data_IF_306785936065
#
_entry.id   IF_306785936065
#
_cell.length_a   1.000
_cell.length_b   1.000
_cell.length_c   1.000
_cell.angle_alpha   90.00
_cell.angle_beta   90.00
_cell.angle_gamma   90.00
#
_symmetry.space_group_name_H-M   'P 1'
#
loop_
_entity.id
_entity.type
_entity.pdbx_description
1 polymer ?
#
# COMPACT_ATOMS: atom_id res chain seq x y z
N UNK A 1 -43.99 -44.50 -22.99
CA UNK A 1 -42.89 -44.72 -22.56
C UNK A 1 -41.71 -43.18 -22.87
N UNK A 2 -42.56 -42.16 -23.40
CA UNK A 2 -42.11 -41.08 -24.03
C UNK A 2 -41.51 -39.74 -22.83
N UNK A 3 -41.66 -40.06 -21.63
CA UNK A 3 -41.78 -38.78 -20.76
C UNK A 3 -40.60 -38.74 -19.78
N UNK A 4 -39.91 -39.77 -19.74
CA UNK A 4 -38.53 -40.26 -19.03
C UNK A 4 -37.50 -39.55 -19.78
N UNK A 5 -36.86 -39.53 -20.91
CA UNK A 5 -35.99 -39.34 -22.03
C UNK A 5 -36.49 -37.65 -22.13
N UNK A 6 -36.85 -37.17 -21.93
CA UNK A 6 -37.10 -35.43 -22.14
C UNK A 6 -36.54 -34.70 -20.65
N UNK A 7 -36.71 -35.39 -19.52
CA UNK A 7 -36.45 -34.79 -18.58
C UNK A 7 -34.51 -34.93 -18.28
N UNK A 8 -33.97 -36.23 -18.71
CA UNK A 8 -32.68 -36.71 -18.87
C UNK A 8 -32.11 -35.65 -19.00
N UNK A 9 -32.24 -35.38 -20.93
CA UNK A 9 -31.90 -34.45 -21.47
C UNK A 9 -31.90 -32.64 -21.34
N UNK A 10 -32.90 -32.63 -20.44
CA UNK A 10 -32.71 -31.45 -20.01
C UNK A 10 -31.79 -31.05 -18.56
N UNK A 11 -31.92 -32.70 -17.72
CA UNK A 11 -31.59 -32.28 -16.85
C UNK A 11 -29.62 -32.17 -17.45
N UNK A 12 -29.24 -32.73 -18.30
CA UNK A 12 -27.83 -33.17 -19.08
C UNK A 12 -27.66 -31.34 -19.03
N UNK A 13 -28.60 -31.08 -20.12
CA UNK A 13 -27.79 -29.49 -20.57
C UNK A 13 -27.94 -28.74 -19.37
N UNK A 14 -29.11 -28.22 -18.26
CA UNK A 14 -28.89 -27.69 -17.22
C UNK A 14 -27.39 -27.98 -16.66
N UNK A 15 -27.31 -29.40 -16.20
CA UNK A 15 -25.68 -29.42 -16.07
C UNK A 15 -24.68 -29.11 -16.50
N UNK A 16 -24.39 -29.20 -18.18
CA UNK A 16 -24.01 -28.68 -18.89
C UNK A 16 -23.47 -27.12 -18.67
N UNK A 17 -24.98 -26.75 -18.57
CA UNK A 17 -25.22 -24.71 -18.42
C UNK A 17 -24.18 -24.66 -16.97
N UNK A 18 -24.31 -25.42 -16.01
CA UNK A 18 -24.10 -25.02 -14.34
C UNK A 18 -22.33 -24.95 -15.15
N UNK A 19 -21.86 -26.13 -15.13
CA UNK A 19 -20.28 -26.62 -15.53
C UNK A 19 -20.23 -25.17 -16.62
N UNK A 20 -20.42 -24.67 -17.53
CA UNK A 20 -20.16 -23.41 -18.29
C UNK A 20 -20.10 -22.19 -17.45
N UNK A 21 -21.02 -22.23 -16.37
CA UNK A 21 -21.04 -20.79 -15.99
C UNK A 21 -20.16 -20.71 -14.87
N UNK A 22 -19.67 -21.78 -14.56
CA UNK A 22 -18.71 -22.06 -13.17
C UNK A 22 -17.53 -22.05 -14.05
N UNK A 23 -17.29 -22.58 -15.14
CA UNK A 23 -15.94 -22.10 -15.84
C UNK A 23 -16.04 -21.21 -16.52
N UNK A 24 -16.77 -20.43 -16.88
CA UNK A 24 -16.43 -18.71 -17.21
C UNK A 24 -16.48 -17.97 -15.60
N UNK A 25 -17.17 -18.10 -14.82
CA UNK A 25 -16.28 -17.23 -13.39
C UNK A 25 -15.05 -17.85 -12.97
N UNK A 26 -14.81 -19.04 -12.79
CA UNK A 26 -13.83 -19.66 -12.41
C UNK A 26 -12.55 -18.42 -13.66
N UNK A 27 -12.65 -18.50 -14.92
CA UNK A 27 -11.50 -18.42 -15.38
C UNK A 27 -11.47 -16.38 -15.80
N UNK A 28 -12.50 -15.92 -15.52
CA UNK A 28 -12.67 -14.59 -14.91
C UNK A 28 -12.26 -14.08 -13.95
N UNK A 29 -12.25 -14.80 -12.62
CA UNK A 29 -11.63 -14.50 -11.72
C UNK A 29 -10.28 -14.42 -11.53
N UNK A 30 -10.13 -15.96 -12.06
CA UNK A 30 -8.19 -15.86 -12.14
C UNK A 30 -7.83 -14.50 -13.64
N UNK A 31 -8.46 -14.66 -14.78
CA UNK A 31 -8.13 -13.23 -15.54
C UNK A 31 -7.86 -12.11 -14.57
N UNK A 32 -8.81 -11.65 -13.54
CA UNK A 32 -8.94 -10.38 -13.06
C UNK A 32 -8.06 -10.53 -11.90
N UNK A 33 -7.64 -11.95 -11.34
CA UNK A 33 -6.15 -11.87 -10.09
C UNK A 33 -5.25 -11.70 -10.85
N UNK A 34 -5.06 -11.97 -11.82
CA UNK A 34 -3.54 -11.79 -12.64
C UNK A 34 -3.46 -10.51 -13.37
N UNK A 35 -4.41 -9.62 -13.85
CA UNK A 35 -4.16 -8.50 -14.28
C UNK A 35 -4.31 -7.80 -12.85
N UNK A 36 -5.01 -8.13 -12.00
CA UNK A 36 -4.38 -6.87 -10.53
C UNK A 36 -3.28 -6.87 -10.10
N UNK A 37 -2.75 -8.23 -10.52
CA UNK A 37 -1.10 -8.83 -9.68
C UNK A 37 -0.05 -8.22 -10.98
N UNK A 38 -0.45 -7.70 -12.16
CA UNK A 38 0.28 -7.19 -13.10
C UNK A 38 0.16 -5.66 -12.47
N UNK A 39 -0.92 -5.03 -12.64
CA UNK A 39 -1.24 -3.86 -12.18
C UNK A 39 -0.79 -3.41 -10.72
N UNK A 40 -0.36 -4.21 -9.48
CA UNK A 40 -0.08 -3.72 -9.11
C UNK A 40 1.36 -3.74 -8.85
N UNK A 41 2.41 -4.94 -9.60
CA UNK A 41 3.95 -4.02 -9.66
C UNK A 41 4.09 -3.25 -10.63
N UNK A 42 3.35 -2.95 -11.39
CA UNK A 42 3.46 -1.49 -12.57
C UNK A 42 3.20 -0.26 -12.04
N UNK A 43 2.07 -0.43 -10.59
CA UNK A 43 1.71 0.70 -10.04
C UNK A 43 3.35 0.89 -8.82
N UNK A 44 3.73 -0.31 -8.18
CA UNK A 44 4.85 0.03 -7.92
C UNK A 44 6.00 -0.03 -8.15
N UNK A 45 6.41 -0.16 -9.24
CA UNK A 45 7.86 -0.01 -10.02
C UNK A 45 7.68 1.54 -10.20
N UNK A 46 6.48 1.96 -10.77
CA UNK A 46 6.44 3.48 -10.80
C UNK A 46 6.39 4.20 -10.11
N UNK A 47 5.67 4.12 -8.59
CA UNK A 47 5.87 5.04 -7.31
C UNK A 47 7.89 4.69 -6.91
N UNK A 48 8.04 3.18 -6.79
CA UNK A 48 9.31 2.49 -6.70
C UNK A 48 10.92 3.64 -7.86
N UNK A 49 10.15 4.42 -8.85
CA UNK A 49 11.07 5.07 -10.06
C UNK A 49 10.25 6.46 -9.72
N UNK A 50 9.73 6.94 -8.36
CA UNK A 50 8.80 8.48 -8.60
C UNK A 50 8.49 8.85 -9.76
N UNK A 51 8.05 8.19 -10.47
CA UNK A 51 7.41 8.26 -11.87
C UNK A 51 5.80 8.76 -11.33
N UNK A 52 5.34 10.25 -10.93
CA UNK A 52 4.23 10.89 -10.85
C UNK A 52 3.17 10.51 -11.63
N UNK A 53 3.48 10.56 -12.84
CA UNK A 53 2.60 10.48 -14.18
C UNK A 53 1.87 9.03 -14.56
N UNK A 54 2.81 8.07 -14.38
CA UNK A 54 2.27 6.50 -14.01
C UNK A 54 1.62 6.49 -12.94
N UNK A 55 1.75 6.42 -11.98
CA UNK A 55 1.13 6.79 -11.03
C UNK A 55 -0.38 7.57 -11.14
N UNK A 56 -0.36 8.37 -11.20
CA UNK A 56 -1.70 8.91 -11.61
C UNK A 56 -2.64 8.64 -12.63
N UNK A 57 -1.88 8.15 -13.54
CA UNK A 57 -2.63 7.21 -14.37
C UNK A 57 -3.00 6.15 -14.03
N UNK A 58 -2.68 5.32 -13.48
CA UNK A 58 -3.12 4.09 -12.60
C UNK A 58 -3.61 4.22 -10.85
N UNK A 59 -3.74 5.26 -10.64
CA UNK A 59 -4.71 4.98 -8.92
C UNK A 59 -5.67 5.50 -9.43
N UNK A 60 -6.33 6.28 -10.49
CA UNK A 60 -7.59 6.87 -11.21
C UNK A 60 -8.56 5.63 -10.90
N UNK A 61 -8.21 4.78 -11.57
CA UNK A 61 -8.90 3.31 -12.07
C UNK A 61 -9.19 2.54 -11.05
N UNK A 62 -8.34 2.25 -10.10
CA UNK A 62 -8.19 0.91 -8.87
C UNK A 62 -8.60 1.07 -7.48
N UNK A 63 -8.58 0.03 -6.70
CA UNK A 63 -8.85 -0.33 -5.53
C UNK A 63 -8.06 0.78 -4.55
N UNK A 64 -8.57 0.75 -3.30
CA UNK A 64 -7.92 1.63 -1.89
C UNK A 64 -6.45 0.42 -1.68
N UNK A 65 -6.34 -0.64 -1.60
CA UNK A 65 -5.12 -1.10 -1.21
C UNK A 65 -4.04 -1.06 -2.49
N UNK A 66 -4.06 -0.65 -3.62
CA UNK A 66 -3.02 -0.94 -4.03
C UNK A 66 -2.61 0.96 -3.85
N UNK A 67 -2.80 2.36 -3.67
CA UNK A 67 -3.25 3.01 -3.16
C UNK A 67 -1.74 3.20 -1.83
N UNK A 68 -2.69 2.32 -1.06
CA UNK A 68 -1.56 2.47 0.12
C UNK A 68 -0.26 1.75 0.13
N UNK A 69 -0.35 0.82 -0.76
CA UNK A 69 0.98 0.48 -1.18
C UNK A 69 2.22 1.10 -2.28
N UNK A 70 1.53 1.80 -2.78
CA UNK A 70 1.96 2.94 -3.43
C UNK A 70 3.17 4.04 -2.45
N UNK A 71 1.71 4.17 -1.59
CA UNK A 71 2.41 5.46 -0.08
C UNK A 71 3.89 4.41 0.84
N UNK A 72 3.91 3.74 0.83
CA UNK A 72 4.78 2.73 1.29
C UNK A 72 6.32 3.20 1.01
N UNK A 73 6.14 2.69 -1.25
CA UNK A 73 7.21 2.93 -1.92
C UNK A 73 7.66 4.13 -2.33
N UNK A 74 6.60 5.24 -2.32
CA UNK A 74 7.27 6.16 -1.80
C UNK A 74 7.97 6.98 -1.38
N UNK A 75 7.65 6.55 -0.17
CA UNK A 75 7.72 7.03 1.22
C UNK A 75 9.30 6.16 1.43
N UNK A 76 9.29 5.08 1.45
CA UNK A 76 10.97 4.54 1.07
C UNK A 76 12.10 4.89 0.08
N UNK A 77 11.51 5.47 -1.12
CA UNK A 77 12.11 5.67 -2.03
C UNK A 77 12.32 7.34 -2.27
N UNK A 78 11.76 8.14 -1.39
CA UNK A 78 11.47 9.78 -1.26
C UNK A 78 10.73 10.20 -2.20
N UNK A 79 9.60 9.62 -2.65
CA UNK A 79 9.20 10.60 -3.65
C UNK A 79 7.91 11.51 -2.81
N UNK A 80 8.21 12.94 -2.46
CA UNK A 80 7.82 13.37 -1.92
C UNK A 80 6.34 13.72 -2.80
N UNK A 81 6.26 14.23 -4.69
CA UNK A 81 5.49 14.48 -5.30
C UNK A 81 4.13 13.22 -5.43
N UNK A 82 4.51 12.43 -5.11
CA UNK A 82 3.59 11.26 -5.29
C UNK A 82 2.98 11.33 -3.80
N UNK A 83 3.89 11.43 -2.66
CA UNK A 83 3.12 11.31 -1.29
C UNK A 83 2.18 12.51 -1.23
N UNK A 84 2.81 13.39 -2.08
CA UNK A 84 1.52 14.60 -1.79
C UNK A 84 0.33 14.59 -2.62
N UNK A 85 0.34 13.86 -3.81
CA UNK A 85 -0.85 13.59 -4.61
C UNK A 85 -1.38 12.42 -3.93
N UNK A 86 -1.13 11.17 -3.42
CA UNK A 86 -1.88 10.08 -2.70
C UNK A 86 -2.31 10.73 -1.10
N UNK A 87 -2.06 11.66 -0.68
CA UNK A 87 -2.42 11.91 0.79
C UNK A 87 -3.73 13.09 0.51
N UNK A 88 -3.44 14.28 -0.40
CA UNK A 88 -3.97 15.25 -0.63
C UNK A 88 -4.83 15.24 -1.45
N UNK A 89 -4.93 14.06 -2.64
CA UNK A 89 -6.19 14.05 -3.47
C UNK A 89 -6.70 13.32 -3.47
N UNK A 90 -5.66 11.51 -3.25
CA UNK A 90 -6.95 10.46 -3.15
C UNK A 90 -7.13 10.06 -1.59
N UNK A 91 -6.44 11.23 -0.24
CA UNK A 91 -6.86 10.66 0.88
C UNK A 91 -6.79 9.57 1.33
N UNK A 92 -5.33 9.10 0.94
CA UNK A 92 -5.17 7.77 1.00
C UNK A 92 -4.95 7.80 2.98
N UNK A 93 -5.05 6.88 3.34
CA UNK A 93 -5.07 7.12 5.16
C UNK A 93 -3.45 6.86 5.43
N UNK A 94 -3.07 8.34 6.13
CA UNK A 94 -1.13 8.64 6.22
C UNK A 94 -1.10 7.59 7.17
N UNK A 95 -1.62 7.03 8.19
CA UNK A 95 -1.25 6.08 9.11
C UNK A 95 -1.68 4.42 8.72
N UNK A 96 -1.39 4.45 7.18
CA UNK A 96 -1.91 2.91 6.97
C UNK A 96 -0.72 2.18 7.23
N UNK A 97 -0.76 0.59 7.85
CA UNK A 97 0.85 -0.09 7.59
C UNK A 97 0.65 -1.11 6.77
N UNK A 98 1.46 -1.32 6.23
CA UNK A 98 1.78 -2.16 5.03
C UNK A 98 1.72 -3.74 5.12
N UNK A 99 1.42 -4.63 4.28
CA UNK A 99 1.18 -5.62 4.66
C UNK A 99 2.36 -6.71 4.75
N UNK A 100 3.36 -6.50 5.05
CA UNK A 100 4.76 -6.99 5.04
C UNK A 100 4.88 -7.35 6.47
N UNK A 101 5.56 -8.67 6.75
CA UNK A 101 6.19 -9.11 7.70
C UNK A 101 6.50 -8.14 9.11
N UNK A 102 6.96 -6.28 8.72
CA UNK A 102 6.99 -5.82 9.61
C UNK A 102 5.76 -4.64 10.00
N UNK A 103 4.51 -4.54 8.99
CA UNK A 103 3.51 -3.78 9.57
C UNK A 103 3.91 -2.47 9.67
N UNK A 104 4.31 -1.56 8.56
CA UNK A 104 5.08 -0.75 8.90
C UNK A 104 4.64 0.51 8.06
N UNK A 105 4.48 1.80 8.94
CA UNK A 105 3.45 2.84 8.44
C UNK A 105 4.44 3.42 7.39
N UNK A 106 4.17 4.50 6.41
CA UNK A 106 4.84 5.30 5.63
C UNK A 106 5.81 6.33 6.52
N UNK A 107 5.48 6.66 7.58
CA UNK A 107 6.33 7.16 7.84
C UNK A 107 7.60 6.38 8.56
N UNK A 108 7.66 5.20 8.81
CA UNK A 108 8.57 4.81 9.39
C UNK A 108 9.57 4.35 8.28
N UNK A 109 9.41 4.08 7.10
CA UNK A 109 9.96 3.88 5.75
C UNK A 109 11.06 5.43 5.47
N UNK A 110 10.09 6.56 5.47
CA UNK A 110 10.73 7.86 5.57
C UNK A 110 11.56 8.11 6.33
N UNK A 111 11.74 7.55 7.63
CA UNK A 111 12.55 7.75 8.78
C UNK A 111 13.75 7.17 8.72
N UNK A 112 13.42 5.75 8.50
CA UNK A 112 14.58 4.51 7.88
C UNK A 112 15.14 4.84 7.10
N UNK A 113 14.73 5.20 6.23
CA UNK A 113 15.58 5.45 4.92
C UNK A 113 16.41 7.08 4.73
N UNK A 114 15.83 8.10 6.06
CA UNK A 114 16.39 9.15 5.69
C UNK A 114 16.17 10.42 5.36
N UNK A 115 14.72 9.94 4.90
CA UNK A 115 13.92 11.69 3.77
C UNK A 115 13.40 12.42 4.87
N UNK A 116 13.71 13.00 5.14
CA UNK A 116 13.89 14.22 6.63
C UNK A 116 12.39 15.39 5.62
N UNK A 117 12.77 15.50 4.58
CA UNK A 117 11.51 16.64 3.36
C UNK A 117 10.12 15.59 4.10
N UNK A 118 9.89 14.04 4.14
CA UNK A 118 8.98 13.45 3.91
C UNK A 118 8.37 13.50 5.09
N UNK A 119 9.01 13.32 6.35
CA UNK A 119 9.06 12.91 7.42
C UNK A 119 8.11 14.21 7.93
N UNK A 120 8.60 15.65 7.76
CA UNK A 120 8.18 16.68 8.16
C UNK A 120 6.71 16.85 7.54
N UNK A 121 6.71 16.57 6.14
CA UNK A 121 5.35 16.61 5.90
C UNK A 121 4.21 15.84 6.20
N UNK A 122 4.55 14.31 6.41
CA UNK A 122 3.90 13.27 7.43
C UNK A 122 3.24 13.69 8.33
N UNK A 123 3.96 14.21 9.15
CA UNK A 123 3.89 14.65 10.59
C UNK A 123 2.69 16.21 10.56
N UNK A 124 3.29 16.58 9.70
CA UNK A 124 2.08 17.89 9.40
C UNK A 124 0.84 17.84 8.98
N UNK A 125 1.04 16.72 8.49
CA UNK A 125 -0.55 16.23 7.82
C UNK A 125 -1.27 15.29 8.79
N UNK A 126 -0.51 14.88 9.85
CA UNK A 126 -1.50 14.08 11.07
C UNK A 126 -1.09 12.66 11.16
N UNK A 127 0.64 12.35 10.66
CA UNK A 127 1.08 10.92 10.86
C UNK A 127 1.13 10.61 12.37
N UNK A 128 0.89 9.59 13.03
CA UNK A 128 0.81 9.16 14.28
C UNK A 128 2.26 8.62 14.40
N UNK A 129 3.10 9.13 14.91
CA UNK A 129 4.54 8.96 15.42
C UNK A 129 4.77 7.36 16.42
N UNK A 130 3.44 7.34 17.21
CA UNK A 130 3.59 6.46 18.11
C UNK A 130 2.84 5.29 17.71
N UNK A 131 2.61 4.89 16.72
CA UNK A 131 2.94 3.81 15.62
C UNK A 131 3.73 2.65 15.73
N UNK A 132 3.50 1.97 16.63
CA UNK A 132 5.03 1.05 16.30
C UNK A 132 4.65 -0.47 15.41
N UNK A 133 5.73 -0.62 14.96
CA UNK A 133 5.77 -2.10 13.88
C UNK A 133 5.94 -3.13 14.19
N UNK A 134 5.93 -4.11 13.94
CA UNK A 134 5.59 -5.64 14.55
C UNK A 134 6.39 -6.38 15.26
N UNK A 135 8.26 -5.20 15.30
CA UNK A 135 9.20 -5.72 16.39
C UNK A 135 8.70 -4.65 18.10
N UNK A 136 7.65 -3.73 17.90
CA UNK A 136 7.87 -3.08 18.80
C UNK A 136 8.28 -1.55 18.58
N UNK A 137 8.74 -1.58 17.58
CA UNK A 137 9.85 -0.19 17.13
C UNK A 137 8.81 1.29 16.18
N UNK A 138 8.63 1.65 16.96
CA UNK A 138 8.60 3.00 16.67
C UNK A 138 9.14 3.93 15.31
N UNK A 139 8.84 4.83 14.79
CA UNK A 139 9.17 5.34 13.62
C UNK A 139 10.76 6.16 13.69
N UNK A 140 11.03 6.90 15.34
CA UNK A 140 11.59 7.41 15.97
C UNK A 140 13.21 6.01 15.82
N UNK A 141 12.62 4.85 16.39
CA UNK A 141 13.52 4.01 17.11
C UNK A 141 14.20 3.44 15.69
N UNK A 142 13.28 2.80 14.68
CA UNK A 142 13.67 2.86 13.30
C UNK A 142 15.13 3.85 12.77
N UNK A 143 14.84 5.40 12.56
CA UNK A 143 15.49 5.94 12.40
C UNK A 143 17.18 6.37 13.74
N UNK A 144 16.90 5.81 14.34
CA UNK A 144 18.09 5.45 15.27
C UNK A 144 18.79 4.38 15.27
N UNK A 145 18.41 2.98 14.38
CA UNK A 145 18.93 2.18 13.86
C UNK A 145 19.95 2.54 12.60
N UNK A 146 19.02 3.06 11.62
CA UNK A 146 19.40 3.35 10.23
C UNK A 146 20.57 4.42 10.30
N UNK A 147 20.51 5.38 11.39
CA UNK A 147 21.52 6.37 11.67
C UNK A 147 23.45 5.23 11.86
N UNK A 148 23.15 4.23 12.10
CA UNK A 148 24.10 3.60 12.46
C UNK A 148 24.81 3.06 11.50
N UNK A 149 24.54 2.90 10.47
CA UNK A 149 24.99 2.09 8.77
C UNK A 149 25.06 3.35 7.95
N UNK A 150 24.29 4.20 7.88
CA UNK A 150 24.44 5.52 7.13
C UNK A 150 24.06 7.20 7.77
N UNK A 151 25.91 7.69 8.02
CA UNK A 151 26.04 8.86 8.77
C UNK A 151 25.51 10.37 8.13
N UNK A 152 25.35 9.71 6.61
CA UNK A 152 25.49 11.08 5.41
C UNK A 152 23.92 11.77 5.49
N UNK A 153 23.07 10.90 5.65
CA UNK A 153 21.42 11.52 5.54
C UNK A 153 21.30 12.21 7.14
N UNK A 154 20.06 12.64 7.35
CA UNK A 154 20.18 13.72 8.06
C UNK A 154 19.04 13.13 8.92
N UNK A 155 19.86 11.93 9.49
CA UNK A 155 18.78 11.12 10.95
C UNK A 155 19.29 12.23 12.71
N UNK A 156 20.09 12.96 12.47
CA UNK A 156 20.35 14.20 13.57
C UNK A 156 18.89 14.87 13.76
N UNK A 157 18.35 15.10 12.67
CA UNK A 157 17.41 16.33 12.52
C UNK A 157 15.96 14.96 12.41
N UNK A 158 15.77 14.11 11.94
CA UNK A 158 14.60 13.20 11.86
C UNK A 158 14.35 12.71 12.93
N UNK A 159 15.20 12.55 14.21
CA UNK A 159 15.73 11.60 15.28
C UNK A 159 14.70 12.72 16.37
N UNK A 160 15.36 13.99 16.03
CA UNK A 160 14.43 15.35 17.37
C UNK A 160 13.33 15.78 16.50
N UNK A 161 13.08 15.78 14.99
CA UNK A 161 11.56 15.90 14.82
C UNK A 161 10.64 14.93 15.56
N UNK A 162 10.63 13.78 15.32
CA UNK A 162 10.25 12.37 15.45
C UNK A 162 9.87 12.91 17.50
N UNK A 163 10.67 12.58 18.16
CA UNK A 163 11.14 13.28 19.69
C UNK A 163 9.89 13.85 19.55
N UNK A 164 9.94 15.20 19.42
CA UNK A 164 9.56 16.08 19.33
C UNK A 164 7.69 15.99 18.99
N UNK A 165 7.04 15.32 17.93
CA UNK A 165 6.09 14.97 17.59
C UNK A 165 5.44 13.66 18.45
N UNK A 166 6.43 12.85 19.15
CA UNK A 166 5.95 11.97 20.56
C UNK A 166 5.19 12.15 21.48
N UNK A 167 6.02 13.49 22.25
CA UNK A 167 5.93 14.21 22.81
C UNK A 167 4.42 15.09 23.00
N UNK A 168 4.35 15.48 21.58
CA UNK A 168 2.79 16.59 21.45
C UNK A 168 1.21 15.39 21.44
N UNK A 169 1.96 13.78 20.93
CA UNK A 169 0.76 13.51 21.15
C UNK A 169 0.42 12.61 22.37
N UNK A 170 1.27 12.80 23.71
CA UNK A 170 0.82 12.48 24.75
C UNK A 170 -0.45 13.61 25.36
N UNK A 171 -0.40 15.09 25.07
CA UNK A 171 -0.85 16.01 25.48
C UNK A 171 -2.01 16.39 24.92
N UNK A 172 -2.90 15.51 24.35
CA UNK A 172 -3.81 15.70 23.42
C UNK A 172 -4.62 14.33 24.56
#
# INVERSE_FOLDING_TARGET
MSQLKCNEKEKIHFVWFIILMVCVVITYCYQKSKATDNYNKTLQAAASNCNLEIVKLLVKDMAPNLSETALHCAARKGCLDIIRFLILEEKVNINVIDRNAFKRTALHHAAGEGHLGIVRFLLEKGANPNIKDNDGKGARKIAVMASRHDKNKPYREIIKLLANAEEQHKSK
#
